data_IF_421233481363
#
_entry.id   IF_421233481363
#
_cell.length_a   1.000
_cell.length_b   1.000
_cell.length_c   1.000
_cell.angle_alpha   90.00
_cell.angle_beta   90.00
_cell.angle_gamma   90.00
#
_symmetry.space_group_name_H-M   'P 1'
#
loop_
_entity.id
_entity.type
_entity.pdbx_description
1 polymer ?
#
# COMPACT_ATOMS: atom_id res chain seq x y z
N UNK A 1 -57.03 -51.12 4.47
CA UNK A 1 -55.33 -50.71 5.07
C UNK A 1 -55.16 -49.59 4.43
N UNK A 2 -54.70 -48.48 4.58
CA UNK A 2 -53.97 -47.79 3.88
C UNK A 2 -52.53 -48.07 3.87
N UNK A 3 -51.60 -47.76 2.95
CA UNK A 3 -50.37 -47.93 2.52
C UNK A 3 -49.28 -47.38 3.02
N UNK A 4 -49.07 -48.30 4.09
CA UNK A 4 -47.37 -47.87 4.83
C UNK A 4 -46.45 -47.16 4.10
N UNK A 5 -46.51 -47.50 3.04
CA UNK A 5 -45.00 -46.71 2.37
C UNK A 5 -45.29 -45.50 1.83
N UNK A 6 -47.03 -45.02 1.83
CA UNK A 6 -47.07 -43.46 1.03
C UNK A 6 -46.52 -42.71 2.84
N UNK A 7 -46.75 -43.08 3.66
CA UNK A 7 -46.44 -42.82 5.53
C UNK A 7 -44.55 -42.54 4.89
N UNK A 8 -43.68 -43.14 4.74
CA UNK A 8 -42.77 -43.79 5.11
C UNK A 8 -42.13 -42.37 4.18
N UNK A 9 -42.99 -42.22 2.31
CA UNK A 9 -42.26 -41.09 1.64
C UNK A 9 -42.45 -39.94 1.93
N UNK A 10 -44.02 -39.70 2.85
CA UNK A 10 -44.35 -38.37 3.31
C UNK A 10 -43.20 -37.51 4.09
N UNK A 11 -42.66 -38.43 5.03
CA UNK A 11 -41.94 -38.45 6.40
C UNK A 11 -40.44 -38.26 5.94
N UNK A 12 -40.00 -38.79 4.87
CA UNK A 12 -39.07 -38.40 4.47
C UNK A 12 -38.87 -37.07 3.63
N UNK A 13 -39.93 -36.74 2.78
CA UNK A 13 -39.77 -35.80 1.87
C UNK A 13 -39.99 -34.65 3.32
N UNK A 14 -40.75 -35.04 4.69
CA UNK A 14 -40.38 -33.78 5.09
C UNK A 14 -39.15 -33.31 6.11
N UNK A 15 -38.45 -34.38 6.09
CA UNK A 15 -37.21 -34.25 6.24
C UNK A 15 -36.08 -33.30 5.59
N UNK A 16 -36.19 -33.44 4.36
CA UNK A 16 -35.57 -33.38 3.02
C UNK A 16 -35.67 -31.61 3.03
N UNK A 17 -37.32 -31.11 3.81
CA UNK A 17 -37.58 -29.37 3.64
C UNK A 17 -37.30 -28.72 4.95
N UNK A 18 -36.68 -29.45 5.90
CA UNK A 18 -36.34 -28.48 7.44
C UNK A 18 -35.01 -29.16 7.28
N UNK A 19 -34.13 -29.12 6.19
CA UNK A 19 -32.72 -29.19 6.35
C UNK A 19 -32.19 -27.35 6.56
N UNK A 20 -32.18 -26.97 7.64
CA UNK A 20 -31.59 -25.71 7.86
C UNK A 20 -30.76 -25.35 6.94
N UNK A 21 -31.39 -23.83 6.19
CA UNK A 21 -30.48 -23.69 5.12
C UNK A 21 -28.56 -23.29 5.76
N UNK A 22 -27.96 -24.22 5.22
CA UNK A 22 -26.34 -24.43 5.12
C UNK A 22 -26.49 -22.70 4.63
N UNK A 23 -26.69 -21.60 5.29
CA UNK A 23 -25.65 -20.75 4.83
C UNK A 23 -25.00 -20.78 4.64
N UNK A 24 -24.42 -21.01 3.30
CA UNK A 24 -23.13 -20.09 2.89
C UNK A 24 -22.34 -19.44 3.61
N UNK A 25 -21.99 -19.12 4.83
CA UNK A 25 -21.09 -18.43 5.16
C UNK A 25 -19.52 -18.43 4.01
N UNK A 26 -19.59 -17.00 3.13
CA UNK A 26 -18.41 -17.05 2.14
C UNK A 26 -17.89 -16.93 2.88
N UNK A 27 -17.15 -18.16 3.10
CA UNK A 27 -15.58 -17.90 3.81
C UNK A 27 -15.09 -16.74 2.90
N UNK A 28 -15.23 -15.81 3.78
CA UNK A 28 -13.98 -14.37 3.23
C UNK A 28 -12.77 -14.90 3.95
N UNK A 29 -11.71 -14.94 2.58
CA UNK A 29 -10.68 -15.44 2.75
C UNK A 29 -10.46 -13.66 2.88
N UNK A 30 -10.28 -13.79 4.80
CA UNK A 30 -9.28 -12.61 5.20
C UNK A 30 -8.33 -12.72 4.43
N UNK A 31 -8.31 -11.97 3.15
CA UNK A 31 -6.74 -11.42 2.48
C UNK A 31 -5.97 -10.66 3.69
N UNK A 32 -4.97 -11.71 4.13
CA UNK A 32 -4.23 -10.70 5.39
C UNK A 32 -4.24 -9.62 5.81
N UNK A 33 -4.54 -8.93 6.34
CA UNK A 33 -4.40 -7.44 6.82
C UNK A 33 -3.26 -7.34 7.16
N UNK A 34 -1.73 -6.68 6.53
CA UNK A 34 -0.66 -6.37 6.92
C UNK A 34 -1.03 -5.70 8.70
N UNK A 35 -0.14 -6.32 9.34
CA UNK A 35 0.11 -6.16 10.53
C UNK A 35 1.68 -5.62 10.56
N UNK A 36 1.89 -4.77 12.07
CA UNK A 36 2.90 -4.10 11.95
C UNK A 36 3.74 -5.83 12.13
N UNK A 37 5.19 -5.67 11.92
CA UNK A 37 6.48 -6.57 12.32
C UNK A 37 6.89 -6.53 13.20
N UNK A 38 7.04 -5.52 13.77
CA UNK A 38 8.45 -4.78 14.89
C UNK A 38 7.78 -3.43 14.81
N UNK A 39 8.63 -2.54 16.30
CA UNK A 39 8.63 -1.49 16.33
C UNK A 39 9.72 -0.51 16.60
N UNK A 40 9.68 0.21 15.99
CA UNK A 40 11.13 1.22 15.77
C UNK A 40 11.04 1.98 16.97
N UNK A 41 12.44 2.83 17.90
CA UNK A 41 11.79 3.56 18.71
C UNK A 41 12.86 5.03 18.31
N UNK A 42 11.72 6.29 18.21
CA UNK A 42 12.25 7.18 17.39
C UNK A 42 13.67 7.88 18.54
N UNK A 43 14.07 8.50 17.62
CA UNK A 43 15.24 9.31 17.50
C UNK A 43 14.85 10.31 16.86
N UNK A 44 14.92 11.79 17.79
CA UNK A 44 14.84 12.89 17.03
C UNK A 44 16.47 13.48 16.28
N UNK A 45 16.13 14.41 15.21
CA UNK A 45 17.44 15.01 14.65
C UNK A 45 17.42 15.56 13.94
N UNK A 46 18.35 16.57 13.07
CA UNK A 46 17.97 17.36 12.18
C UNK A 46 17.45 16.83 10.94
N UNK A 47 15.76 16.62 10.99
CA UNK A 47 15.28 16.33 9.88
C UNK A 47 14.27 17.62 9.43
N UNK A 48 14.65 17.23 7.96
CA UNK A 48 14.04 18.50 6.87
C UNK A 48 12.50 17.73 6.28
N UNK A 49 11.86 18.48 6.46
CA UNK A 49 10.49 18.62 6.36
C UNK A 49 10.02 18.95 4.79
N UNK A 50 11.01 18.77 3.98
CA UNK A 50 10.55 18.82 2.07
C UNK A 50 9.46 17.86 2.13
N UNK A 51 8.88 18.40 1.06
CA UNK A 51 7.68 17.38 0.50
C UNK A 51 6.76 16.91 1.81
N UNK A 52 6.72 17.31 2.79
CA UNK A 52 5.84 17.33 4.14
C UNK A 52 6.39 15.80 5.13
N UNK A 53 7.39 15.09 5.15
CA UNK A 53 7.86 14.51 5.66
C UNK A 53 8.00 14.52 7.41
N UNK A 54 7.33 13.44 7.79
CA UNK A 54 7.39 13.33 9.26
C UNK A 54 8.57 12.81 10.16
N UNK A 55 8.90 13.63 10.58
CA UNK A 55 9.79 13.79 11.46
C UNK A 55 9.71 12.72 12.90
N UNK A 56 10.68 11.94 13.43
CA UNK A 56 10.65 11.32 14.24
C UNK A 56 11.00 11.81 15.78
N UNK A 57 10.01 11.47 16.58
CA UNK A 57 10.20 11.97 17.82
C UNK A 57 10.87 11.04 19.10
N UNK A 58 11.91 11.75 19.75
CA UNK A 58 12.48 10.70 20.64
C UNK A 58 11.77 9.76 21.50
N UNK A 59 12.20 8.89 21.68
CA UNK A 59 11.41 7.43 22.01
C UNK A 59 10.04 7.06 22.04
N UNK A 60 9.37 7.27 20.79
CA UNK A 60 7.92 7.58 20.12
C UNK A 60 8.55 6.32 19.90
N UNK A 61 7.26 5.37 19.81
CA UNK A 61 7.20 3.72 19.17
C UNK A 61 7.04 4.51 17.13
N UNK A 62 7.56 3.52 16.23
CA UNK A 62 7.14 3.67 14.62
C UNK A 62 6.97 2.33 14.32
N UNK A 63 5.55 1.94 14.28
CA UNK A 63 5.18 0.57 13.44
C UNK A 63 6.16 0.30 12.41
N UNK A 64 7.07 -1.00 12.30
CA UNK A 64 7.64 -1.77 11.24
C UNK A 64 6.84 -2.38 10.73
N UNK A 65 6.85 -2.75 8.79
CA UNK A 65 6.18 -3.22 8.13
C UNK A 65 7.00 -4.25 7.21
N UNK A 66 6.65 -5.67 6.98
CA UNK A 66 7.52 -5.96 6.01
C UNK A 66 6.46 -6.51 4.72
N UNK A 67 4.90 -6.15 5.06
CA UNK A 67 4.17 -6.26 4.35
C UNK A 67 3.38 -4.96 3.46
N UNK A 68 2.12 -5.79 2.66
CA UNK A 68 1.71 -4.52 1.84
C UNK A 68 0.39 -5.21 1.80
N UNK A 69 -0.71 -4.68 1.67
CA UNK A 69 -2.19 -5.10 1.00
C UNK A 69 -1.88 -5.59 -0.26
N UNK A 70 -2.50 -7.04 -0.55
CA UNK A 70 -2.92 -7.74 -1.78
C UNK A 70 -2.53 -7.30 -2.95
N UNK A 71 -2.06 -6.90 -4.18
CA UNK A 71 -2.22 -6.25 -4.90
C UNK A 71 -3.18 -7.05 -6.14
N UNK A 72 -4.01 -6.16 -6.58
CA UNK A 72 -5.43 -6.15 -7.57
C UNK A 72 -5.72 -5.14 -8.36
N UNK A 73 -6.62 -5.55 -9.36
CA UNK A 73 -6.39 -4.24 -10.49
C UNK A 73 -7.01 -3.24 -9.55
N UNK A 74 -7.86 -3.03 -8.55
CA UNK A 74 -7.75 -1.79 -7.87
C UNK A 74 -7.28 -1.53 -6.48
N UNK A 75 -5.46 -1.31 -6.22
CA UNK A 75 -5.39 -1.42 -4.50
C UNK A 75 -5.46 -0.76 -4.06
N UNK A 76 -6.38 -0.47 -2.74
CA UNK A 76 -6.21 0.76 -2.79
C UNK A 76 -4.62 0.99 -1.74
N UNK A 77 -4.36 2.80 -1.76
CA UNK A 77 -3.38 3.15 -1.55
C UNK A 77 -3.71 4.68 -0.88
N UNK A 78 -2.59 5.05 -0.27
CA UNK A 78 -2.17 6.67 0.22
C UNK A 78 -0.57 7.26 -1.17
N UNK A 79 -1.58 7.86 -1.53
CA UNK A 79 -0.05 8.47 -2.60
C UNK A 79 0.35 9.73 -1.46
N UNK A 80 1.16 10.16 -1.38
CA UNK A 80 2.00 11.20 -1.04
C UNK A 80 3.27 11.81 -1.78
N UNK A 81 3.78 12.97 -1.56
CA UNK A 81 4.70 13.59 -2.55
C UNK A 81 6.10 12.89 -2.52
N UNK A 82 6.60 12.32 -3.06
CA UNK A 82 8.11 11.75 -3.23
C UNK A 82 9.24 12.64 -3.91
N UNK A 83 10.38 13.00 -3.34
CA UNK A 83 10.93 13.89 -3.76
C UNK A 83 12.42 12.50 -4.48
N UNK A 84 12.56 12.71 -5.72
CA UNK A 84 13.61 12.01 -6.58
C UNK A 84 15.06 12.85 -7.57
N UNK A 85 14.67 14.09 -6.79
CA UNK A 85 16.36 14.67 -7.42
C UNK A 85 16.90 14.80 -6.40
N UNK A 86 18.37 15.10 -6.64
CA UNK A 86 19.38 15.36 -6.14
C UNK A 86 19.27 16.08 -5.09
N UNK A 87 19.49 16.37 -3.87
CA UNK A 87 19.50 17.21 -2.83
C UNK A 87 18.22 17.16 -2.21
N UNK A 88 16.84 15.98 -2.31
CA UNK A 88 15.53 16.11 -2.29
C UNK A 88 15.43 15.18 -0.73
N UNK A 89 14.48 15.35 -0.11
CA UNK A 89 14.58 14.43 1.27
C UNK A 89 14.93 12.94 1.22
N UNK A 90 14.62 12.03 -0.03
CA UNK A 90 15.22 11.50 -0.07
C UNK A 90 16.88 10.93 -0.07
N UNK A 91 17.66 11.94 -0.27
CA UNK A 91 18.65 12.16 -0.40
C UNK A 91 19.72 11.10 -0.92
N UNK A 92 19.83 10.06 -1.31
CA UNK A 92 20.49 9.32 -1.94
C UNK A 92 19.80 9.14 -4.08
N UNK A 93 20.75 8.75 -4.52
CA UNK A 93 19.67 8.56 -5.66
C UNK A 93 19.02 6.94 -5.68
N UNK A 94 18.31 6.37 -6.25
CA UNK A 94 16.60 6.09 -6.40
C UNK A 94 17.69 4.18 -6.58
N UNK A 95 17.51 3.62 -5.23
CA UNK A 95 17.62 1.91 -5.64
C UNK A 95 17.32 1.40 -6.24
N UNK A 96 16.48 1.28 -7.35
CA UNK A 96 16.48 0.34 -8.31
C UNK A 96 17.41 0.45 -9.73
N UNK A 97 17.98 2.32 -9.93
CA UNK A 97 19.04 2.28 -10.92
C UNK A 97 19.92 3.36 -10.44
N UNK A 98 20.01 3.22 -9.27
CA UNK A 98 21.58 4.47 -8.94
C UNK A 98 21.41 5.62 -9.62
N UNK A 99 19.65 6.14 -9.91
CA UNK A 99 20.09 7.73 -10.66
C UNK A 99 19.10 8.53 -9.91
N UNK A 100 19.42 10.13 -9.94
CA UNK A 100 18.40 11.00 -9.39
C UNK A 100 17.53 10.86 -10.54
N UNK A 101 15.65 11.58 -10.22
CA UNK A 101 15.16 11.71 -10.71
C UNK A 101 14.34 13.57 -10.99
N UNK A 102 13.76 13.97 -12.38
CA UNK A 102 13.56 15.09 -12.02
C UNK A 102 12.00 14.87 -11.89
N UNK A 103 11.94 16.03 -10.84
CA UNK A 103 10.02 16.02 -10.25
C UNK A 103 9.51 16.03 -11.43
N UNK A 104 9.46 15.99 -12.83
CA UNK A 104 8.61 15.69 -14.14
C UNK A 104 8.40 14.74 -14.47
N UNK A 105 9.44 13.91 -13.98
CA UNK A 105 9.35 12.44 -14.58
C UNK A 105 8.28 11.40 -13.94
N UNK A 106 7.83 10.53 -14.35
CA UNK A 106 6.96 10.36 -14.09
C UNK A 106 7.60 8.53 -13.30
N UNK A 107 7.58 8.59 -11.75
CA UNK A 107 8.14 8.18 -11.59
C UNK A 107 7.72 7.95 -9.79
N UNK A 108 7.91 6.66 -9.23
CA UNK A 108 7.57 6.11 -7.68
C UNK A 108 8.46 5.58 -6.67
N UNK A 109 7.80 5.80 -5.89
CA UNK A 109 8.35 4.88 -4.66
C UNK A 109 7.12 4.07 -3.92
N UNK A 110 7.73 2.68 -3.93
CA UNK A 110 6.84 1.86 -3.00
C UNK A 110 7.26 1.31 -2.01
N UNK A 111 6.18 1.67 -0.90
CA UNK A 111 6.67 0.75 0.47
C UNK A 111 6.69 -0.28 0.61
N UNK A 112 8.13 -1.24 1.34
CA UNK A 112 8.74 -2.28 1.73
C UNK A 112 7.85 -3.57 0.89
N UNK A 113 6.43 -4.26 0.99
CA UNK A 113 6.11 -4.75 1.22
C UNK A 113 5.41 -5.21 -0.50
N UNK A 114 5.52 -4.02 -1.25
CA UNK A 114 5.00 -3.69 -2.61
C UNK A 114 6.26 -3.03 -3.81
N UNK A 115 7.02 -2.97 -2.81
CA UNK A 115 8.21 -2.98 -3.63
C UNK A 115 9.05 -4.40 -3.66
N UNK A 116 9.15 -5.04 -2.79
CA UNK A 116 9.26 -6.63 -2.52
C UNK A 116 10.61 -7.12 -3.11
N UNK A 117 11.46 -6.46 -2.71
CA UNK A 117 13.17 -6.81 -2.44
C UNK A 117 13.26 -6.05 -3.91
N UNK A 118 12.81 -5.35 -4.67
CA UNK A 118 13.30 -4.95 -5.73
C UNK A 118 12.43 -5.71 -6.76
N UNK A 119 11.18 -6.38 -6.70
CA UNK A 119 10.81 -7.26 -7.86
C UNK A 119 10.15 -6.33 -8.88
N UNK A 120 9.67 -5.13 -8.20
CA UNK A 120 8.84 -4.12 -9.03
C UNK A 120 9.90 -2.87 -9.82
N UNK A 121 10.98 -2.94 -9.65
CA UNK A 121 12.13 -2.26 -9.84
C UNK A 121 11.88 -2.20 -11.64
N UNK A 122 12.26 -0.83 -11.89
CA UNK A 122 11.49 -0.40 -13.04
C UNK A 122 10.15 -0.43 -13.99
N UNK A 123 9.47 -1.66 -13.55
CA UNK A 123 8.03 -1.87 -13.74
C UNK A 123 7.03 -0.70 -13.92
N UNK A 124 6.27 -0.42 -14.60
CA UNK A 124 5.26 0.40 -14.81
C UNK A 124 4.31 0.21 -13.51
N UNK A 125 3.82 0.94 -13.29
CA UNK A 125 2.22 0.69 -12.22
C UNK A 125 1.14 1.63 -12.99
N UNK A 126 -0.11 1.70 -12.80
CA UNK A 126 -0.96 2.22 -12.99
C UNK A 126 -1.90 2.81 -12.14
N UNK A 127 -1.69 4.18 -11.94
CA UNK A 127 -2.37 4.92 -10.91
C UNK A 127 -3.44 5.76 -10.99
N UNK A 128 -4.34 5.43 -10.32
CA UNK A 128 -5.97 6.09 -11.06
C UNK A 128 -6.24 7.23 -9.44
N UNK A 129 -6.47 8.25 -9.83
CA UNK A 129 -7.08 9.68 -8.78
C UNK A 129 -7.63 10.29 -9.93
N UNK A 130 -8.43 11.12 -8.94
CA UNK A 130 -8.92 12.41 -9.33
C UNK A 130 -9.85 12.24 -11.01
N UNK A 131 -10.13 10.76 -11.19
CA UNK A 131 -11.02 10.62 -12.49
C UNK A 131 -9.88 10.31 -13.71
N UNK A 132 -8.67 10.49 -13.19
CA UNK A 132 -7.78 10.47 -14.11
C UNK A 132 -6.91 9.27 -13.69
N UNK A 133 -6.05 8.28 -14.75
CA UNK A 133 -5.05 7.72 -14.95
C UNK A 133 -3.67 7.68 -15.86
N UNK A 134 -2.73 7.57 -15.09
CA UNK A 134 -1.24 7.53 -15.24
C UNK A 134 -0.62 6.61 -15.04
N UNK A 135 0.60 6.51 -15.94
CA UNK A 135 1.89 5.28 -15.70
C UNK A 135 2.88 5.76 -15.27
N UNK A 136 3.35 5.35 -13.87
CA UNK A 136 4.28 5.49 -13.42
C UNK A 136 5.65 4.80 -13.07
N UNK A 137 6.55 4.95 -13.53
CA UNK A 137 7.66 3.65 -12.99
C UNK A 137 8.08 3.60 -11.80
N UNK A 138 8.18 2.56 -11.46
CA UNK A 138 8.96 2.28 -10.21
C UNK A 138 10.58 1.92 -10.10
N UNK A 139 10.66 3.18 -9.32
CA UNK A 139 12.36 3.28 -8.61
C UNK A 139 13.14 3.48 -8.28
N UNK A 140 11.98 3.21 -7.18
CA UNK A 140 12.66 3.25 -5.21
C UNK A 140 11.44 2.64 -4.03
N UNK A 141 12.57 2.38 -3.24
CA UNK A 141 11.26 2.16 -2.14
C UNK A 141 11.16 3.36 -1.10
N UNK A 142 10.05 3.14 -0.47
CA UNK A 142 9.81 4.10 0.51
C UNK A 142 9.80 3.15 2.27
N UNK A 143 10.56 3.31 2.37
CA UNK A 143 11.18 2.17 3.39
C UNK A 143 10.22 2.03 4.68
N UNK A 144 9.92 1.31 4.99
CA UNK A 144 8.58 0.81 5.83
C UNK A 144 9.20 0.28 6.95
N UNK A 145 10.77 -0.02 6.97
CA UNK A 145 11.33 -1.33 8.23
C UNK A 145 12.21 0.02 8.72
N UNK A 146 13.28 0.99 8.06
CA UNK A 146 13.87 1.76 8.66
C UNK A 146 13.32 2.87 9.11
N UNK A 147 14.09 4.04 9.50
CA UNK A 147 13.89 5.51 9.90
C UNK A 147 14.56 6.04 10.85
N UNK A 148 14.28 7.15 11.71
CA UNK A 148 14.91 7.53 12.48
C UNK A 148 16.08 8.04 12.76
N UNK A 149 16.82 7.55 11.84
CA UNK A 149 17.86 7.82 11.86
C UNK A 149 18.92 9.15 10.82
N UNK A 150 19.80 9.01 10.68
CA UNK A 150 20.76 10.43 9.86
C UNK A 150 20.74 10.16 8.29
N UNK A 151 21.35 8.60 8.12
CA UNK A 151 20.49 8.20 6.68
C UNK A 151 19.44 8.13 6.10
N UNK A 152 18.28 8.29 7.16
CA UNK A 152 17.06 8.57 6.97
C UNK A 152 16.56 9.70 7.04
N UNK A 153 16.91 10.48 7.14
CA UNK A 153 16.98 12.35 7.23
C UNK A 153 15.86 12.28 8.51
N UNK A 154 16.54 11.71 9.38
CA UNK A 154 15.45 11.14 10.84
C UNK A 154 13.86 11.78 10.79
N UNK A 155 13.93 10.37 9.34
CA UNK A 155 12.16 10.77 8.86
C UNK A 155 11.14 9.37 9.99
N UNK A 156 10.22 9.06 10.09
CA UNK A 156 9.06 8.18 10.44
C UNK A 156 9.72 6.96 9.20
N UNK A 157 9.50 5.32 9.42
CA UNK A 157 9.23 4.46 8.65
C UNK A 157 7.93 4.80 7.80
N UNK A 158 8.06 4.59 6.24
CA UNK A 158 7.06 4.18 5.45
C UNK A 158 5.77 3.43 5.98
N UNK A 159 4.48 4.19 5.89
CA UNK A 159 3.17 3.11 5.97
C UNK A 159 3.60 1.95 5.08
N UNK A 160 2.81 1.09 5.17
CA UNK A 160 2.72 -0.11 4.21
C UNK A 160 1.56 -0.17 3.03
N UNK A 161 0.89 1.08 2.85
CA UNK A 161 0.05 1.72 2.11
C UNK A 161 -0.03 2.84 1.00
N UNK A 162 1.78 3.00 1.58
CA UNK A 162 2.13 4.35 0.75
C UNK A 162 2.31 3.76 -0.66
N UNK A 163 2.69 4.86 -1.75
CA UNK A 163 3.39 5.43 -2.68
C UNK A 163 3.36 6.63 -2.77
N UNK A 164 4.76 6.82 -2.63
CA UNK A 164 5.40 8.20 -2.84
C UNK A 164 5.55 8.23 -3.81
N UNK A 165 5.11 9.44 -4.74
CA UNK A 165 5.08 9.69 -6.27
C UNK A 165 5.96 11.19 -6.45
N UNK A 166 6.54 11.23 -7.78
CA UNK A 166 7.12 12.86 -8.10
C UNK A 166 6.03 13.21 -8.56
N UNK A 167 5.97 15.22 -7.89
CA UNK A 167 5.25 16.15 -8.65
C UNK A 167 5.04 16.08 -10.22
N UNK A 168 5.69 15.24 -10.78
CA UNK A 168 5.13 15.04 -12.28
C UNK A 168 4.19 14.03 -12.41
N UNK A 169 3.74 13.24 -11.69
CA UNK A 169 2.38 12.30 -11.20
C UNK A 169 1.59 12.90 -10.82
N UNK A 170 1.70 13.70 -10.08
CA UNK A 170 0.81 14.16 -9.07
C UNK A 170 -0.03 15.48 -10.24
N UNK A 171 1.04 15.67 -11.00
CA UNK A 171 0.22 17.40 -12.22
C UNK A 171 0.08 16.38 -12.80
N UNK A 172 0.21 15.15 -13.38
CA UNK A 172 -0.58 14.53 -14.37
C UNK A 172 -1.93 13.75 -13.95
N UNK A 173 -2.20 13.24 -12.86
CA UNK A 173 -3.85 13.77 -12.22
C UNK A 173 -4.63 14.51 -11.67
N UNK A 174 -4.12 16.01 -12.01
CA UNK A 174 -4.41 17.01 -12.05
C UNK A 174 -4.72 17.28 -10.04
N UNK A 175 -3.75 17.50 -9.87
CA UNK A 175 -3.52 16.76 -7.83
C UNK A 175 -2.89 17.86 -7.75
N UNK A 176 -2.96 18.80 -7.17
CA UNK A 176 -1.74 19.57 -6.08
C UNK A 176 -0.93 19.01 -5.12
N UNK A 177 0.54 19.22 -4.90
CA UNK A 177 1.06 18.51 -4.26
C UNK A 177 0.17 19.18 -2.66
N UNK A 178 -0.09 20.38 -2.19
CA UNK A 178 -0.47 20.98 -1.46
C UNK A 178 -1.37 19.95 -0.47
N UNK A 179 -2.13 18.92 -1.00
CA UNK A 179 -3.08 18.13 -0.52
C UNK A 179 -2.17 17.01 0.70
N UNK A 180 -1.14 17.28 0.09
CA UNK A 180 0.11 15.94 1.39
C UNK A 180 -0.10 14.83 1.06
N UNK A 181 -1.44 14.13 1.18
CA UNK A 181 -1.75 13.18 0.80
C UNK A 181 -3.26 12.94 0.49
N UNK A 182 -3.25 12.27 -0.53
CA UNK A 182 -4.19 11.44 -1.56
C UNK A 182 -4.58 9.77 -1.30
N UNK A 183 -5.62 9.85 -1.00
CA UNK A 183 -6.58 8.25 -1.57
C UNK A 183 -6.59 8.16 -3.28
N UNK A 184 -5.73 7.11 -3.55
CA UNK A 184 -5.47 6.63 -4.64
C UNK A 184 -6.38 5.08 -5.05
N UNK A 185 -5.73 4.33 -6.38
CA UNK A 185 -6.20 3.11 -6.30
C UNK A 185 -4.82 3.11 -7.59
N UNK A 186 -4.34 1.74 -7.22
CA UNK A 186 -3.21 1.17 -8.11
C UNK A 186 -3.05 -0.26 -9.06
N UNK A 187 -2.68 -0.79 -9.56
CA UNK A 187 -2.33 -2.23 -10.62
C UNK A 187 -0.67 -2.14 -11.05
N UNK A 188 -0.37 -3.37 -11.07
CA UNK A 188 0.89 -3.47 -11.94
C UNK A 188 0.07 -2.95 -13.29
N UNK A 189 0.83 -2.74 -14.28
CA UNK A 189 0.60 -2.19 -15.58
C UNK A 189 0.64 -3.19 -17.00
#
# INVERSE_FOLDING_TARGET
MPNSQIFVLLSILLIFLSLPNLNRAAIRIVIGTCHASSYLTGKAGFCTTENYADCCKEGQLYPQYRCSPVISNTTDAVMDVGGFSQGSDGGSPAECDSNYHNDTDMVVALSTGWYNGGSRCLKKIRINGNGESVLATVVDECDSLNGCTADQNFETPCPYNVINASPGVWGALGISTDKKEVPITWSDA
#
